data_IF_148927860812
#
_entry.id   IF_148927860812
#
_cell.length_a   1.000
_cell.length_b   1.000
_cell.length_c   1.000
_cell.angle_alpha   90.00
_cell.angle_beta   90.00
_cell.angle_gamma   90.00
#
_symmetry.space_group_name_H-M   'P 1'
#
loop_
_entity.id
_entity.type
_entity.pdbx_description
1 polymer ?
#
# COMPACT_ATOMS: atom_id res chain seq x y z
N UNK A 1 1.45 8.73 35.08
CA UNK A 1 2.04 7.45 35.05
C UNK A 1 1.60 6.67 33.54
N UNK A 2 1.43 6.62 32.65
CA UNK A 2 2.53 5.90 32.33
C UNK A 2 2.78 4.13 32.63
N UNK A 3 2.30 3.55 31.80
CA UNK A 3 2.67 2.37 30.98
C UNK A 3 3.05 2.62 29.69
N UNK A 4 3.92 2.01 29.02
CA UNK A 4 4.75 2.37 28.32
C UNK A 4 4.03 1.10 26.80
N UNK A 5 4.46 1.78 25.81
CA UNK A 5 4.02 0.95 24.63
C UNK A 5 5.28 0.55 24.00
N UNK A 6 4.84 -1.14 24.32
CA UNK A 6 6.40 -1.68 23.84
C UNK A 6 5.58 -2.28 22.72
N UNK A 7 6.05 -1.68 21.61
CA UNK A 7 5.87 -2.10 20.39
C UNK A 7 7.54 -3.35 19.67
N UNK A 8 7.22 -4.68 20.42
CA UNK A 8 8.24 -5.07 20.00
C UNK A 8 8.33 -5.32 18.13
N UNK A 9 8.91 -4.42 17.49
CA UNK A 9 9.06 -4.84 16.16
C UNK A 9 10.02 -6.41 15.97
N UNK A 10 9.59 -7.89 15.98
CA UNK A 10 10.29 -8.31 15.43
C UNK A 10 10.57 -8.44 14.60
N UNK A 11 12.10 -8.29 14.38
CA UNK A 11 13.16 -8.34 13.38
C UNK A 11 13.01 -9.80 13.25
N UNK A 12 12.06 -10.38 11.84
CA UNK A 12 12.67 -11.45 11.38
C UNK A 12 14.27 -11.77 11.19
N UNK A 13 14.96 -12.30 11.81
CA UNK A 13 16.27 -13.11 11.45
C UNK A 13 16.45 -13.60 10.51
N UNK A 14 16.20 -13.42 8.98
CA UNK A 14 16.47 -14.40 8.24
C UNK A 14 17.92 -14.78 7.89
N UNK A 15 17.81 -16.52 9.01
CA UNK A 15 18.61 -17.03 9.09
C UNK A 15 19.88 -17.24 7.42
N UNK A 16 21.09 -16.20 7.56
CA UNK A 16 21.68 -16.39 6.59
C UNK A 16 22.55 -17.33 6.30
N UNK A 17 22.39 -18.45 5.90
CA UNK A 17 22.70 -19.68 5.44
C UNK A 17 23.64 -19.62 4.78
N UNK A 18 24.61 -18.90 4.80
CA UNK A 18 26.21 -19.22 4.38
C UNK A 18 27.17 -20.03 4.32
N UNK A 19 26.98 -21.18 3.48
CA UNK A 19 27.98 -22.80 3.79
C UNK A 19 27.32 -23.74 3.08
N UNK A 20 27.68 -23.60 1.16
CA UNK A 20 27.76 -24.38 0.21
C UNK A 20 26.99 -25.53 -0.39
N UNK A 21 25.82 -24.40 -0.30
CA UNK A 21 24.22 -24.77 -0.91
C UNK A 21 24.16 -24.06 -1.99
N UNK A 22 23.91 -24.69 -3.15
CA UNK A 22 23.74 -23.94 -4.49
C UNK A 22 22.28 -23.44 -4.44
N UNK A 23 22.17 -21.89 -4.62
CA UNK A 23 20.90 -21.28 -5.07
C UNK A 23 19.84 -21.69 -5.90
N UNK A 24 18.67 -21.75 -5.75
CA UNK A 24 18.06 -21.99 -6.15
C UNK A 24 17.90 -22.14 -7.50
N UNK A 25 18.30 -21.20 -8.57
CA UNK A 25 18.88 -21.02 -9.65
C UNK A 25 19.55 -21.97 -9.98
N UNK A 26 20.57 -21.89 -9.97
CA UNK A 26 21.88 -22.77 -10.15
C UNK A 26 21.45 -24.73 -9.93
N UNK A 27 20.63 -24.54 -8.71
CA UNK A 27 20.46 -26.39 -8.68
C UNK A 27 19.20 -26.62 -9.67
N UNK A 28 18.19 -25.45 -9.88
CA UNK A 28 17.15 -25.56 -10.84
C UNK A 28 17.53 -26.51 -12.50
N UNK A 29 18.98 -25.03 -12.98
CA UNK A 29 19.71 -25.65 -14.37
C UNK A 29 20.34 -26.57 -13.83
N UNK A 30 20.64 -27.48 -12.74
CA UNK A 30 21.64 -28.46 -12.80
C UNK A 30 23.20 -27.98 -13.28
N UNK A 31 23.76 -26.43 -12.59
CA UNK A 31 25.13 -26.17 -13.09
C UNK A 31 25.63 -25.76 -11.66
N UNK A 32 27.39 -25.85 -11.68
CA UNK A 32 27.84 -25.29 -10.60
C UNK A 32 27.34 -23.66 -10.26
N UNK A 33 27.22 -23.36 -8.67
CA UNK A 33 27.21 -22.02 -8.14
C UNK A 33 28.68 -21.42 -8.05
N UNK A 34 28.76 -20.08 -8.56
CA UNK A 34 30.07 -19.96 -8.60
C UNK A 34 29.83 -18.68 -7.22
N UNK A 35 30.89 -18.19 -7.02
CA UNK A 35 30.70 -17.64 -5.60
C UNK A 35 30.34 -16.22 -5.57
N UNK A 36 30.41 -15.55 -7.12
CA UNK A 36 30.50 -14.12 -7.91
C UNK A 36 28.81 -14.17 -8.36
N UNK A 37 27.78 -15.20 -8.51
CA UNK A 37 26.82 -15.55 -8.85
C UNK A 37 25.77 -14.91 -8.71
N UNK A 38 25.63 -14.15 -9.91
CA UNK A 38 24.09 -12.48 -9.99
C UNK A 38 23.11 -13.38 -9.49
N UNK A 39 22.43 -14.21 -9.78
CA UNK A 39 21.45 -14.64 -9.20
C UNK A 39 20.82 -15.42 -7.56
N UNK A 40 22.03 -15.69 -6.90
CA UNK A 40 22.32 -16.52 -5.72
C UNK A 40 21.80 -15.26 -4.62
N UNK A 41 22.03 -14.23 -4.65
CA UNK A 41 21.60 -13.22 -3.56
C UNK A 41 19.87 -12.84 -3.69
N UNK A 42 19.17 -13.34 -4.71
CA UNK A 42 17.78 -13.08 -5.04
C UNK A 42 17.24 -14.24 -4.88
N UNK A 43 17.89 -15.83 -5.11
CA UNK A 43 16.74 -16.96 -6.00
C UNK A 43 17.61 -18.09 -4.37
N UNK A 44 16.92 -17.85 -3.22
CA UNK A 44 17.89 -18.46 -1.92
C UNK A 44 17.60 -20.12 -2.05
N UNK A 45 18.22 -21.11 -1.73
CA UNK A 45 17.68 -22.67 -1.64
C UNK A 45 16.67 -22.67 -1.15
N UNK A 46 16.77 -21.89 -0.45
CA UNK A 46 15.07 -22.02 0.75
C UNK A 46 13.65 -21.91 0.21
N UNK A 47 13.79 -21.13 -0.84
CA UNK A 47 12.94 -20.99 -1.92
C UNK A 47 12.40 -21.53 -3.28
N UNK A 48 12.87 -22.71 -3.80
CA UNK A 48 12.98 -23.08 -4.84
C UNK A 48 12.23 -22.78 -6.06
N UNK A 49 10.51 -22.70 -5.42
CA UNK A 49 9.71 -22.49 -6.39
C UNK A 49 9.46 -21.01 -7.06
N UNK A 50 10.36 -20.03 -6.28
CA UNK A 50 10.16 -18.49 -6.44
C UNK A 50 11.30 -18.72 -8.35
N UNK A 51 12.45 -19.65 -8.16
CA UNK A 51 12.88 -19.23 -9.44
C UNK A 51 12.37 -20.09 -10.15
N UNK A 52 11.52 -21.64 -10.31
CA UNK A 52 10.75 -22.50 -11.11
C UNK A 52 9.70 -20.93 -11.64
N UNK A 53 9.12 -20.69 -11.37
CA UNK A 53 7.96 -19.63 -11.50
C UNK A 53 8.46 -18.48 -12.93
N UNK A 54 9.55 -17.92 -12.16
CA UNK A 54 10.10 -17.50 -13.19
C UNK A 54 11.26 -17.28 -14.02
N UNK A 55 12.17 -18.71 -13.91
CA UNK A 55 12.25 -19.34 -15.25
C UNK A 55 11.41 -19.61 -16.24
N UNK A 56 10.05 -20.30 -16.03
CA UNK A 56 8.92 -20.98 -16.41
C UNK A 56 8.70 -19.50 -17.44
N UNK A 57 8.33 -18.04 -16.97
CA UNK A 57 7.95 -16.94 -17.67
C UNK A 57 8.47 -16.27 -18.46
N UNK A 58 9.94 -15.48 -17.63
CA UNK A 58 11.11 -15.32 -18.29
C UNK A 58 12.39 -15.88 -18.91
N UNK A 59 12.67 -16.80 -18.51
CA UNK A 59 13.48 -17.45 -19.18
C UNK A 59 15.32 -17.56 -17.95
N UNK A 60 16.11 -18.47 -18.07
CA UNK A 60 17.24 -17.61 -17.14
C UNK A 60 18.02 -16.70 -17.77
N UNK A 61 18.22 -17.04 -19.16
CA UNK A 61 19.17 -15.92 -19.91
C UNK A 61 18.35 -14.16 -19.50
N UNK A 62 17.52 -13.81 -19.58
CA UNK A 62 16.47 -12.64 -19.63
C UNK A 62 16.81 -12.28 -17.78
N UNK A 63 16.24 -13.14 -17.49
CA UNK A 63 16.12 -13.10 -15.86
C UNK A 63 18.19 -12.72 -15.45
N UNK A 64 18.97 -12.88 -15.60
CA UNK A 64 20.51 -12.70 -15.46
C UNK A 64 20.34 -11.09 -16.24
N UNK A 65 19.89 -11.01 -17.56
CA UNK A 65 20.57 -10.02 -18.11
C UNK A 65 19.59 -8.92 -17.40
N UNK A 66 18.28 -8.59 -16.86
CA UNK A 66 17.43 -7.83 -16.43
C UNK A 66 18.14 -7.21 -15.39
N UNK A 67 18.61 -8.38 -13.92
CA UNK A 67 19.31 -8.26 -12.50
C UNK A 67 20.87 -7.66 -12.76
N UNK A 68 21.59 -8.17 -14.10
CA UNK A 68 22.41 -7.18 -14.58
C UNK A 68 22.42 -5.69 -14.72
N UNK A 69 21.53 -5.13 -15.24
CA UNK A 69 20.80 -3.96 -16.01
C UNK A 69 20.28 -3.27 -15.30
N UNK A 70 19.82 -2.99 -14.11
CA UNK A 70 19.79 -2.58 -12.58
C UNK A 70 21.07 -2.19 -11.85
N UNK A 71 20.32 -1.25 -11.02
CA UNK A 71 21.11 -0.62 -9.69
C UNK A 71 21.06 -2.10 -8.58
N UNK A 72 22.40 -2.05 -8.09
CA UNK A 72 22.30 -3.56 -6.97
C UNK A 72 21.46 -3.40 -5.90
N UNK A 73 20.92 -2.09 -5.62
CA UNK A 73 19.95 -1.66 -4.68
C UNK A 73 18.39 -2.07 -5.01
N UNK A 74 18.07 -1.96 -6.08
CA UNK A 74 16.86 -2.46 -6.66
C UNK A 74 16.86 -3.67 -7.46
N UNK A 75 17.65 -4.37 -7.66
CA UNK A 75 17.44 -6.06 -8.02
C UNK A 75 16.54 -6.58 -6.81
N UNK A 76 17.08 -6.22 -5.40
CA UNK A 76 15.89 -7.46 -4.96
C UNK A 76 14.78 -7.15 -4.98
N UNK A 77 13.89 -5.94 -5.26
CA UNK A 77 12.18 -5.60 -5.53
C UNK A 77 12.44 -5.95 -6.99
N UNK A 78 13.09 -6.08 -7.63
CA UNK A 78 13.22 -6.42 -9.08
C UNK A 78 12.74 -7.97 -9.01
N UNK A 79 13.38 -8.73 -8.60
CA UNK A 79 13.60 -10.08 -8.41
C UNK A 79 12.34 -10.78 -7.83
N UNK A 80 11.77 -10.07 -6.97
CA UNK A 80 10.57 -10.21 -6.25
C UNK A 80 9.23 -10.08 -6.82
N UNK A 81 9.57 -8.24 -7.36
CA UNK A 81 8.43 -8.36 -9.04
C UNK A 81 8.31 -9.28 -9.99
N UNK A 82 9.40 -9.83 -10.71
CA UNK A 82 9.61 -10.71 -11.69
C UNK A 82 8.72 -12.38 -10.85
N UNK A 83 9.24 -12.69 -9.58
CA UNK A 83 8.61 -13.97 -8.88
C UNK A 83 6.94 -13.55 -8.86
N UNK A 84 6.70 -12.49 -8.28
CA UNK A 84 5.13 -11.88 -8.11
C UNK A 84 4.49 -12.60 -9.58
N UNK A 85 4.76 -11.48 -10.77
CA UNK A 85 4.36 -11.65 -12.09
C UNK A 85 4.22 -12.87 -12.56
N UNK A 86 5.53 -13.76 -12.41
CA UNK A 86 5.36 -14.80 -12.88
C UNK A 86 4.63 -15.92 -12.23
N UNK A 87 4.24 -15.92 -11.37
CA UNK A 87 3.69 -16.46 -10.66
C UNK A 87 1.88 -16.52 -11.32
N UNK A 88 1.69 -15.27 -10.99
CA UNK A 88 0.33 -14.57 -11.64
C UNK A 88 -0.04 -15.45 -12.67
N UNK A 89 1.23 -15.45 -13.81
CA UNK A 89 0.64 -16.08 -15.50
C UNK A 89 0.94 -17.59 -15.65
N UNK A 90 1.79 -17.98 -14.39
CA UNK A 90 1.81 -19.39 -14.30
C UNK A 90 -0.02 -20.50 -13.90
N UNK A 91 -0.35 -19.24 -13.19
CA UNK A 91 -1.84 -20.33 -12.46
C UNK A 91 -3.03 -19.38 -13.72
N UNK A 92 -2.82 -18.13 -13.93
CA UNK A 92 -3.24 -17.76 -15.16
C UNK A 92 -2.84 -17.37 -16.63
N UNK A 93 -2.57 -18.45 -17.62
CA UNK A 93 -1.67 -18.50 -18.61
C UNK A 93 -2.09 -17.17 -19.36
N UNK A 94 -3.58 -16.63 -19.24
CA UNK A 94 -4.00 -15.87 -20.73
C UNK A 94 -3.84 -14.54 -20.42
N UNK A 95 -4.34 -13.90 -19.20
CA UNK A 95 -4.03 -12.75 -18.21
C UNK A 95 -3.14 -12.41 -17.69
N UNK A 96 -2.79 -13.21 -16.68
CA UNK A 96 -1.74 -13.24 -15.26
C UNK A 96 -2.13 -11.80 -14.82
N UNK A 97 -0.80 -10.95 -14.83
CA UNK A 97 -0.87 -9.40 -13.70
C UNK A 97 -1.96 -8.56 -14.42
N UNK A 98 -2.42 -8.83 -15.69
CA UNK A 98 -3.40 -7.93 -15.84
C UNK A 98 -4.54 -8.26 -15.54
N UNK A 99 -4.70 -9.65 -15.62
CA UNK A 99 -6.18 -10.47 -14.65
C UNK A 99 -6.85 -9.37 -13.57
N UNK A 100 -5.62 -9.42 -12.97
CA UNK A 100 -5.86 -8.95 -11.57
C UNK A 100 -5.88 -7.78 -11.21
N UNK A 101 -4.75 -6.98 -12.42
CA UNK A 101 -5.42 -5.04 -12.51
C UNK A 101 -7.10 -4.72 -12.78
N UNK A 102 -7.42 -5.73 -13.90
CA UNK A 102 -8.76 -5.55 -14.44
C UNK A 102 -9.55 -5.42 -12.86
N UNK A 103 -9.56 -6.99 -12.78
CA UNK A 103 -10.11 -7.04 -10.99
C UNK A 103 -10.41 -5.65 -10.65
N UNK A 104 -9.09 -5.45 -9.65
CA UNK A 104 -8.66 -4.49 -8.98
C UNK A 104 -9.32 -2.76 -9.40
N UNK A 105 -9.49 -2.27 -11.18
CA UNK A 105 -10.22 -1.36 -10.98
C UNK A 105 -11.55 -1.68 -11.38
N UNK A 106 -11.92 -2.98 -11.62
CA UNK A 106 -13.67 -2.88 -11.56
C UNK A 106 -13.61 -2.82 -10.38
N UNK A 107 -13.80 -3.18 -9.45
CA UNK A 107 -13.74 -3.32 -8.08
C UNK A 107 -13.56 -1.60 -6.87
N UNK A 108 -12.31 -0.87 -7.47
CA UNK A 108 -12.17 0.38 -7.40
C UNK A 108 -13.86 1.17 -7.80
N UNK A 109 -14.04 0.93 -9.60
CA UNK A 109 -15.82 1.94 -10.14
C UNK A 109 -16.55 1.26 -9.02
N UNK A 110 -16.90 0.36 -8.55
CA UNK A 110 -17.92 -0.23 -8.01
C UNK A 110 -17.77 0.49 -6.90
N UNK A 111 -16.82 0.66 -5.85
CA UNK A 111 -16.89 1.08 -4.65
C UNK A 111 -17.29 2.94 -4.69
N UNK A 112 -16.27 3.42 -6.02
CA UNK A 112 -16.56 4.72 -6.28
C UNK A 112 -18.18 5.15 -6.67
N UNK A 113 -18.75 4.05 -7.17
CA UNK A 113 -20.13 4.26 -7.39
C UNK A 113 -20.96 4.10 -6.44
N UNK A 114 -20.31 3.23 -5.25
CA UNK A 114 -21.21 3.25 -3.81
C UNK A 114 -21.09 4.42 -3.25
N UNK A 115 -20.00 4.94 -3.17
CA UNK A 115 -19.72 6.28 -2.48
C UNK A 115 -20.61 7.04 -3.14
N UNK A 116 -20.33 7.64 -4.62
CA UNK A 116 -21.54 8.89 -4.75
C UNK A 116 -22.48 8.61 -4.53
N UNK A 117 -23.60 7.33 -4.80
CA UNK A 117 -24.94 6.92 -4.20
C UNK A 117 -24.59 7.29 -2.68
N UNK A 118 -24.43 7.03 -1.71
CA UNK A 118 -24.18 7.22 -0.50
C UNK A 118 -24.25 8.91 -0.59
N UNK A 119 -23.23 9.51 -0.63
CA UNK A 119 -23.11 10.95 -0.67
C UNK A 119 -24.42 11.47 -1.54
N UNK A 120 -24.70 11.24 -2.03
CA UNK A 120 -26.11 11.81 -3.03
C UNK A 120 -27.08 11.76 -1.95
N UNK A 121 -27.50 10.21 -1.34
CA UNK A 121 -28.76 10.12 -0.32
C UNK A 121 -28.81 11.00 0.78
N UNK A 122 -27.15 11.15 1.25
CA UNK A 122 -27.00 12.63 2.52
C UNK A 122 -27.22 13.56 2.34
N UNK A 123 -26.88 14.04 0.97
CA UNK A 123 -27.59 15.24 0.43
C UNK A 123 -28.90 15.51 0.13
N UNK A 124 -29.43 14.28 0.23
CA UNK A 124 -31.49 14.62 0.15
C UNK A 124 -31.93 14.73 1.23
N UNK A 125 -31.53 14.36 2.36
CA UNK A 125 -31.71 14.18 3.79
C UNK A 125 -31.59 15.42 3.74
N UNK A 126 -32.85 16.30 4.10
CA UNK A 126 -33.17 18.04 4.40
C UNK A 126 -32.60 17.74 6.30
N UNK A 127 -32.02 18.83 6.47
CA UNK A 127 -31.54 18.65 8.09
C UNK A 127 -33.13 19.34 8.85
N UNK A 128 -33.41 17.73 9.16
CA UNK A 128 -34.57 17.60 10.06
C UNK A 128 -34.06 18.41 11.49
N UNK A 129 -33.04 18.85 11.84
CA UNK A 129 -32.44 19.49 12.94
C UNK A 129 -32.57 21.06 13.08
N UNK A 130 -33.06 21.52 12.01
CA UNK A 130 -33.25 22.98 11.79
C UNK A 130 -34.69 23.58 12.49
N UNK A 131 -35.61 22.86 12.79
CA UNK A 131 -37.17 23.11 13.14
C UNK A 131 -37.09 23.12 14.61
N UNK A 132 -36.16 23.27 15.34
CA UNK A 132 -36.30 22.70 17.05
C UNK A 132 -35.79 24.35 17.57
N UNK A 133 -35.16 25.39 16.92
CA UNK A 133 -34.98 26.67 17.52
C UNK A 133 -36.46 27.47 17.59
N UNK A 134 -36.94 27.08 18.52
CA UNK A 134 -38.17 27.16 19.85
C UNK A 134 -38.04 27.74 21.22
N UNK A 135 -38.25 28.61 21.02
CA UNK A 135 -38.21 29.22 22.24
C UNK A 135 -36.64 30.14 23.65
N UNK A 136 -36.60 31.07 22.94
CA UNK A 136 -35.82 31.87 24.46
C UNK A 136 -36.34 31.45 25.85
N UNK A 137 -35.14 30.68 26.45
CA UNK A 137 -34.93 31.48 28.05
C UNK A 137 -33.69 31.42 28.39
N UNK A 138 -33.28 32.68 28.49
CA UNK A 138 -32.05 33.06 29.48
C UNK A 138 -31.67 32.37 30.37
N UNK A 139 -30.37 31.46 30.44
CA UNK A 139 -30.20 31.24 31.66
C UNK A 139 -29.57 32.60 32.51
N UNK A 140 -29.84 32.22 33.68
CA UNK A 140 -28.84 33.13 34.52
C UNK A 140 -27.33 32.88 34.41
N UNK A 141 -26.33 33.73 34.73
CA UNK A 141 -25.20 33.50 34.68
C UNK A 141 -24.80 33.02 35.94
N UNK A 142 -23.80 31.98 35.96
CA UNK A 142 -23.15 31.30 36.73
C UNK A 142 -21.97 32.52 37.51
N UNK A 143 -22.05 31.74 38.99
CA UNK A 143 -21.59 32.66 39.94
C UNK A 143 -19.16 32.76 39.53
N UNK A 144 -18.80 33.81 39.73
CA UNK A 144 -17.90 34.06 39.80
C UNK A 144 -17.07 33.53 41.24
N UNK A 145 -16.30 32.20 40.62
CA UNK A 145 -15.50 32.03 42.21
C UNK A 145 -14.25 32.57 41.31
N UNK A 146 -13.44 33.58 42.48
CA UNK A 146 -12.29 33.89 41.71
C UNK A 146 -10.89 32.71 41.33
N UNK A 147 -9.96 33.25 40.91
CA UNK A 147 -8.76 33.02 40.44
C UNK A 147 -7.84 32.45 41.01
N UNK A 148 -6.78 31.51 40.38
CA UNK A 148 -4.83 31.19 41.28
C UNK A 148 -4.99 30.97 39.76
N UNK A 149 -4.05 32.09 39.76
CA UNK A 149 -3.13 32.40 38.92
C UNK A 149 -2.07 31.28 38.65
N UNK A 150 -1.86 30.29 37.48
CA UNK A 150 -0.87 29.58 37.40
C UNK A 150 -0.99 28.92 35.97
N UNK A 151 -0.07 29.69 35.51
CA UNK A 151 0.28 29.31 34.08
C UNK A 151 -0.54 28.78 32.42
N UNK A 152 -0.61 29.91 32.16
CA UNK A 152 -1.35 29.91 30.70
C UNK A 152 -0.12 29.94 29.66
N UNK A 153 0.67 28.78 28.62
CA UNK A 153 1.18 28.89 27.63
C UNK A 153 0.34 29.22 26.13
N UNK A 154 0.78 30.61 25.71
CA UNK A 154 -0.62 30.77 24.36
C UNK A 154 -0.32 29.89 23.33
N UNK A 155 -1.21 28.91 22.86
CA UNK A 155 -1.42 28.54 21.85
C UNK A 155 -1.97 29.66 20.99
N UNK A 156 -0.79 29.63 19.73
CA UNK A 156 -1.22 30.79 18.72
C UNK A 156 -2.23 30.47 18.11
N UNK A 157 -3.29 31.20 17.60
CA UNK A 157 -4.58 31.02 16.88
C UNK A 157 -3.78 31.31 15.29
N UNK A 158 -4.10 30.06 14.57
CA UNK A 158 -4.04 29.98 12.92
C UNK A 158 -5.72 29.82 12.61
N UNK A 159 -6.57 30.58 12.31
CA UNK A 159 -7.06 30.19 11.38
C UNK A 159 -7.36 30.71 10.10
N UNK A 160 -7.58 29.17 9.42
CA UNK A 160 -7.15 29.28 7.60
C UNK A 160 -7.78 28.46 7.32
N UNK A 161 -9.45 28.90 7.00
CA UNK A 161 -10.05 28.59 5.72
C UNK A 161 -10.64 26.64 6.11
N UNK A 162 -11.92 26.56 6.67
CA UNK A 162 -12.57 25.69 5.42
C UNK A 162 -12.97 25.50 3.68
N UNK A 163 -11.55 24.79 3.23
CA UNK A 163 -11.88 24.73 1.35
C UNK A 163 -13.04 23.57 1.74
N UNK A 164 -13.53 23.59 0.87
CA UNK A 164 -14.88 22.37 0.91
C UNK A 164 -13.65 22.07 -0.29
N UNK A 165 -13.56 20.34 0.33
CA UNK A 165 -12.96 19.39 -0.19
C UNK A 165 -13.78 18.98 -2.05
N UNK A 166 -12.59 19.36 -3.05
CA UNK A 166 -13.66 18.78 -4.08
C UNK A 166 -14.33 17.95 -4.51
N UNK A 167 -15.24 18.27 -4.58
CA UNK A 167 -15.91 17.14 -5.42
C UNK A 167 -15.19 16.76 -6.55
N UNK A 168 -14.46 15.43 -6.34
CA UNK A 168 -13.32 15.03 -7.58
C UNK A 168 -14.53 14.51 -8.44
N UNK A 169 -14.35 15.29 -9.79
CA UNK A 169 -15.02 14.86 -11.16
C UNK A 169 -15.17 13.76 -11.39
N UNK A 170 -16.36 12.34 -11.14
CA UNK A 170 -16.07 11.16 -11.59
C UNK A 170 -15.30 11.12 -13.54
N UNK A 171 -15.58 11.93 -14.10
CA UNK A 171 -15.11 12.10 -15.62
C UNK A 171 -14.03 12.22 -15.96
N UNK A 172 -12.89 12.47 -14.32
CA UNK A 172 -11.23 13.17 -14.99
C UNK A 172 -10.73 11.73 -15.19
N UNK A 173 -11.18 10.70 -15.18
CA UNK A 173 -10.63 9.29 -15.69
C UNK A 173 -10.95 8.65 -16.97
N UNK A 174 -11.72 9.24 -17.46
CA UNK A 174 -12.27 8.73 -18.99
C UNK A 174 -12.15 9.43 -19.87
N UNK A 175 -10.44 10.17 -20.01
CA UNK A 175 -9.80 10.58 -20.63
C UNK A 175 -8.03 10.16 -21.27
N UNK A 176 -7.96 8.69 -20.76
CA UNK A 176 -6.79 8.12 -20.72
C UNK A 176 -6.93 6.80 -21.50
N UNK A 177 -8.38 6.88 -22.62
CA UNK A 177 -8.10 5.79 -23.69
C UNK A 177 -7.86 6.42 -25.18
N UNK A 178 -7.17 6.85 -25.27
CA UNK A 178 -6.62 8.22 -25.82
C UNK A 178 -4.94 7.53 -26.64
N UNK A 179 -4.46 6.59 -26.94
CA UNK A 179 -3.76 5.54 -28.21
C UNK A 179 -3.31 4.28 -28.14
#
# INVERSE_FOLDING_TARGET
>A
MSTTGDVEVEMHEEDQEGGGRRCAACKYLRRRCAHDCVLAPYFPASHPHRYASVHRVFGASNVARLLQSLPVDERAQAAETMEMEAQWRVEDPVYGCTGIISQLQEEIQATQCELARTRAQLAIVPAHGAQLQGSTVALPPPPQHQRDDGHRVPISQMQGLGEAVPLLDPDEFLDLDGI
#
